data_IF_732822326867
#
_entry.id   IF_732822326867
#
_cell.length_a   1.000
_cell.length_b   1.000
_cell.length_c   1.000
_cell.angle_alpha   90.00
_cell.angle_beta   90.00
_cell.angle_gamma   90.00
#
_symmetry.space_group_name_H-M   'P 1'
#
loop_
_entity.id
_entity.type
_entity.pdbx_description
1 polymer ?
#
# COMPACT_ATOMS: atom_id res chain seq x y z
N UNK A 1 5.24 9.10 -15.08
CA UNK A 1 5.30 9.04 -14.80
C UNK A 1 4.52 8.14 -14.13
N UNK A 2 4.34 7.61 -14.10
CA UNK A 2 3.81 6.21 -13.30
C UNK A 2 4.28 6.87 -11.70
N UNK A 3 3.44 6.51 -10.82
CA UNK A 3 4.03 6.89 -9.37
C UNK A 3 4.51 5.72 -9.01
N UNK A 4 4.66 4.84 -9.49
CA UNK A 4 5.46 3.40 -9.34
C UNK A 4 5.01 3.03 -7.65
N UNK A 5 3.30 3.09 -7.05
CA UNK A 5 2.69 2.42 -6.68
C UNK A 5 2.56 0.49 -6.92
N UNK A 6 2.47 0.11 -5.77
CA UNK A 6 2.07 -0.98 -5.56
C UNK A 6 1.09 -2.00 -5.12
N UNK A 7 0.24 -2.87 -5.51
CA UNK A 7 -0.77 -3.33 -4.68
C UNK A 7 0.37 -4.52 -3.94
N UNK A 8 -0.03 -4.65 -2.40
CA UNK A 8 0.55 -5.34 -1.87
C UNK A 8 -0.53 -6.92 -1.77
N UNK A 9 -2.09 -5.81 -1.36
CA UNK A 9 -2.89 -6.74 -0.82
C UNK A 9 -4.36 -5.94 -0.60
N UNK A 10 -5.34 -6.79 -1.22
CA UNK A 10 -6.54 -6.27 -1.26
C UNK A 10 -7.47 -6.78 0.18
N UNK A 11 -8.75 -6.38 0.64
CA UNK A 11 -9.25 -6.64 1.53
C UNK A 11 -10.63 -5.68 1.09
N UNK A 12 -11.66 -6.95 1.65
CA UNK A 12 -13.22 -6.44 0.94
C UNK A 12 -13.43 -5.39 1.58
N UNK A 13 -14.52 -4.07 1.25
CA UNK A 13 -14.18 -3.37 2.36
C UNK A 13 -15.38 -3.21 3.25
N UNK A 14 -16.61 -4.48 2.67
CA UNK A 14 -18.07 -4.54 2.75
C UNK A 14 -17.61 -5.60 4.23
N UNK A 15 -16.43 -5.60 4.46
CA UNK A 15 -16.67 -6.97 5.74
C UNK A 15 -16.97 -6.15 7.13
N UNK A 16 -17.30 -7.03 8.15
CA UNK A 16 -17.49 -6.26 9.76
C UNK A 16 -16.58 -5.08 10.55
N UNK A 17 -15.44 -5.80 9.76
CA UNK A 17 -14.14 -4.96 10.55
C UNK A 17 -13.64 -3.54 9.57
N UNK A 18 -14.80 -3.52 7.97
CA UNK A 18 -14.29 -2.28 8.02
C UNK A 18 -12.62 -2.23 7.25
N UNK A 19 -12.30 -0.94 7.42
CA UNK A 19 -10.48 -0.64 6.70
C UNK A 19 -9.74 -1.57 8.29
N UNK A 20 -10.16 -2.18 8.81
CA UNK A 20 -9.29 -2.77 9.71
C UNK A 20 -8.08 -3.44 9.80
N UNK A 21 -8.69 -4.63 8.87
CA UNK A 21 -7.46 -5.47 8.20
C UNK A 21 -6.49 -4.95 7.23
N UNK A 22 -7.17 -4.06 6.48
CA UNK A 22 -6.03 -3.24 5.91
C UNK A 22 -5.20 -2.45 6.46
N UNK A 23 -5.61 -1.53 7.17
CA UNK A 23 -4.82 -1.18 8.12
C UNK A 23 -3.86 -1.82 8.88
N UNK A 24 -4.34 -2.51 9.71
CA UNK A 24 -3.07 -3.42 10.37
C UNK A 24 -2.06 -3.99 9.47
N UNK A 25 -2.28 -4.80 8.37
CA UNK A 25 -1.36 -4.71 7.26
C UNK A 25 -0.56 -3.88 6.87
N UNK A 26 -0.91 -2.66 6.51
CA UNK A 26 -0.08 -1.24 6.05
C UNK A 26 0.79 -1.20 7.00
N UNK A 27 -0.17 -1.54 8.88
CA UNK A 27 1.22 -1.14 9.40
C UNK A 27 1.80 -2.04 9.96
N UNK A 28 1.93 -3.14 9.66
CA UNK A 28 3.23 -4.03 9.58
C UNK A 28 4.14 -3.48 8.67
N UNK A 29 3.73 -3.54 7.66
CA UNK A 29 4.73 -2.41 6.26
C UNK A 29 5.15 -1.91 6.69
N UNK A 30 4.53 -0.81 7.27
CA UNK A 30 5.33 0.59 7.66
C UNK A 30 6.50 0.43 8.33
N UNK A 31 6.11 -0.95 9.55
CA UNK A 31 6.95 -1.85 10.79
C UNK A 31 8.42 -1.97 10.09
N UNK A 32 8.24 -2.52 9.14
CA UNK A 32 8.91 -3.08 8.19
C UNK A 32 10.00 -1.93 7.29
N UNK A 33 9.91 -0.34 7.26
CA UNK A 33 10.31 0.41 6.63
C UNK A 33 9.41 0.25 5.15
N UNK A 34 8.74 0.03 4.85
CA UNK A 34 7.70 0.20 3.77
C UNK A 34 6.95 1.63 3.65
N UNK A 35 6.60 2.14 2.62
CA UNK A 35 6.04 3.30 2.56
C UNK A 35 4.49 2.60 1.94
N UNK A 36 3.61 2.11 3.25
CA UNK A 36 2.53 1.33 2.82
C UNK A 36 1.56 2.59 3.12
N UNK A 37 -0.11 2.42 2.38
CA UNK A 37 -1.31 3.21 2.73
C UNK A 37 -2.14 2.46 2.00
N UNK A 38 -3.25 2.64 2.79
CA UNK A 38 -4.61 1.91 2.59
C UNK A 38 -5.05 2.90 1.76
N UNK A 39 -5.87 2.69 0.37
CA UNK A 39 -6.50 3.34 0.04
C UNK A 39 -7.68 2.77 -0.72
N UNK A 40 -9.08 3.57 -0.38
CA UNK A 40 -10.03 3.23 -0.89
C UNK A 40 -10.20 2.46 -2.51
N UNK A 41 -10.78 1.81 -3.47
CA UNK A 41 -11.05 1.65 -4.84
C UNK A 41 -12.72 1.57 -4.76
N UNK A 42 -12.88 2.66 -4.91
CA UNK A 42 -14.77 2.38 -4.72
C UNK A 42 -15.37 1.95 -6.18
N UNK A 43 -14.50 1.60 -7.21
CA UNK A 43 -14.74 0.45 -8.38
C UNK A 43 -15.16 -0.72 -7.87
N UNK A 44 -14.01 -1.46 -7.25
CA UNK A 44 -14.59 -2.64 -6.76
C UNK A 44 -14.71 -2.52 -5.41
N UNK A 45 -15.03 -1.46 -4.62
CA UNK A 45 -15.61 -1.96 -3.16
C UNK A 45 -14.72 -2.48 -2.42
N UNK A 46 -12.92 -2.13 -2.68
CA UNK A 46 -12.12 -3.03 -2.05
C UNK A 46 -10.89 -2.16 -1.44
N UNK A 47 -10.55 -2.23 -0.05
CA UNK A 47 -9.57 -1.17 0.02
C UNK A 47 -7.74 -2.17 -0.50
N UNK A 48 -7.30 -1.43 -0.60
CA UNK A 48 -6.21 -1.74 -1.26
C UNK A 48 -4.78 -1.33 -0.51
N UNK A 49 -3.46 -2.30 -0.16
CA UNK A 49 -2.65 -1.54 0.44
C UNK A 49 -1.59 -1.28 -0.71
N UNK A 50 -1.24 -0.44 -0.71
CA UNK A 50 -0.15 -0.25 -1.29
C UNK A 50 1.18 0.23 -0.78
N UNK A 51 2.42 0.15 -2.07
CA UNK A 51 3.59 0.67 -1.48
C UNK A 51 4.04 1.23 -2.40
N UNK A 52 5.06 2.10 -2.84
CA UNK A 52 5.50 3.03 -3.16
C UNK A 52 6.77 2.21 -3.53
N UNK A 53 6.53 1.71 -4.74
CA UNK A 53 7.21 0.92 -5.71
C UNK A 53 9.24 1.21 -5.70
N UNK A 54 9.88 0.45 -5.68
CA UNK A 54 11.56 0.98 -5.62
C UNK A 54 11.57 1.76 -7.18
N UNK A 55 11.88 3.00 -7.50
CA UNK A 55 12.37 2.98 -8.73
C UNK A 55 13.73 3.38 -8.85
N UNK A 56 14.09 3.28 -10.30
CA UNK A 56 15.72 3.48 -10.22
C UNK A 56 16.10 4.48 -9.70
N UNK A 57 15.25 5.67 -9.58
CA UNK A 57 15.43 7.17 -9.41
C UNK A 57 15.78 7.01 -7.85
N UNK A 58 15.11 6.32 -6.84
CA UNK A 58 15.11 6.17 -5.55
C UNK A 58 16.34 5.55 -5.33
N UNK A 59 16.88 4.16 -5.97
CA UNK A 59 17.88 3.46 -6.01
C UNK A 59 18.83 4.68 -5.82
N UNK A 60 19.10 4.99 -6.97
CA UNK A 60 20.38 5.79 -7.25
C UNK A 60 20.48 6.96 -6.12
N UNK A 61 19.23 7.37 -5.62
CA UNK A 61 19.51 8.14 -4.49
C UNK A 61 20.04 7.92 -3.54
N UNK A 62 19.26 6.67 -2.66
CA UNK A 62 20.51 5.75 -1.68
C UNK A 62 21.85 5.87 -2.24
N UNK A 63 22.11 5.39 -3.15
CA UNK A 63 23.42 5.11 -3.43
C UNK A 63 24.38 6.08 -3.41
N UNK A 64 23.70 7.60 -4.00
CA UNK A 64 24.62 8.51 -3.95
C UNK A 64 24.57 9.00 -2.05
#
# INVERSE_FOLDING_TARGET
MMNGRMVLERFPAGGPRGSWPAEEFARARRQEGQDAEVVMDLASDTFLVTVRAPGPTGELAAVA
#
